data_IF_992030702206
#
_entry.id   IF_992030702206
#
_cell.length_a   1.000
_cell.length_b   1.000
_cell.length_c   1.000
_cell.angle_alpha   90.00
_cell.angle_beta   90.00
_cell.angle_gamma   90.00
#
_symmetry.space_group_name_H-M   'P 1'
#
loop_
_entity.id
_entity.type
_entity.pdbx_description
1 polymer ?
#
# COMPACT_ATOMS: atom_id res chain seq x y z
N UNK A 1 25.36 -9.78 0.31
CA UNK A 1 23.94 -9.41 0.10
C UNK A 1 22.60 -10.22 0.13
N UNK A 2 22.41 -9.95 1.33
CA UNK A 2 21.91 -11.16 1.81
C UNK A 2 20.66 -11.96 1.08
N UNK A 3 19.75 -11.10 0.07
CA UNK A 3 19.07 -11.01 -0.84
C UNK A 3 19.53 -12.16 -1.59
N UNK A 4 20.44 -11.89 -2.18
CA UNK A 4 21.07 -12.83 -3.21
C UNK A 4 21.40 -14.42 -2.61
N UNK A 5 21.38 -14.26 -1.07
CA UNK A 5 21.66 -15.94 -1.02
C UNK A 5 19.97 -16.79 -1.14
N UNK A 6 19.19 -15.94 -1.22
CA UNK A 6 17.48 -17.06 -1.43
C UNK A 6 17.03 -17.27 -2.73
N UNK A 7 18.08 -16.47 -3.51
CA UNK A 7 17.10 -16.69 -4.50
C UNK A 7 15.73 -16.03 -4.98
N UNK A 8 15.24 -15.41 -4.26
CA UNK A 8 13.81 -15.14 -3.87
C UNK A 8 13.38 -13.77 -4.63
N UNK A 9 12.83 -13.60 -5.67
CA UNK A 9 12.10 -12.23 -6.03
C UNK A 9 11.32 -11.88 -4.80
N UNK A 10 11.99 -10.54 -5.08
CA UNK A 10 11.89 -9.35 -3.72
C UNK A 10 11.65 -7.80 -4.65
N UNK A 11 11.23 -7.03 -3.91
CA UNK A 11 11.09 -5.47 -3.79
C UNK A 11 10.58 -4.85 -2.04
N UNK A 12 11.78 -3.77 -2.07
CA UNK A 12 11.04 -2.67 -0.75
C UNK A 12 10.02 -2.38 -1.14
N UNK A 13 8.77 -2.48 -0.32
CA UNK A 13 7.79 -1.78 -0.19
C UNK A 13 7.16 -1.19 0.69
N UNK A 14 5.87 -1.23 1.06
CA UNK A 14 4.92 -0.28 2.14
C UNK A 14 5.47 0.60 2.84
N UNK A 15 5.89 0.62 3.77
CA UNK A 15 6.52 1.81 5.05
C UNK A 15 7.78 2.34 4.65
N UNK A 16 8.88 1.20 4.54
CA UNK A 16 10.01 1.41 3.87
C UNK A 16 10.30 1.97 2.55
N UNK A 17 9.15 1.35 1.50
CA UNK A 17 9.05 2.18 0.13
C UNK A 17 8.53 3.42 0.19
N UNK A 18 7.32 4.14 1.23
CA UNK A 18 7.06 5.22 1.37
C UNK A 18 8.51 6.24 1.95
N UNK A 19 8.88 5.75 2.74
CA UNK A 19 10.07 6.59 2.99
C UNK A 19 10.91 6.83 2.16
N UNK A 20 11.24 5.96 0.94
CA UNK A 20 12.07 6.30 0.33
C UNK A 20 11.47 7.39 -0.97
N UNK A 21 10.15 7.23 -1.27
CA UNK A 21 9.31 8.08 -2.12
C UNK A 21 8.96 9.65 -1.36
N UNK A 22 9.96 10.00 0.02
CA UNK A 22 9.88 10.95 0.95
C UNK A 22 8.33 11.36 1.59
N UNK A 23 7.63 10.05 1.50
CA UNK A 23 6.29 10.16 2.34
C UNK A 23 6.33 8.76 3.46
N UNK A 24 6.74 9.23 4.73
CA UNK A 24 7.01 8.84 5.95
C UNK A 24 7.02 9.98 7.15
N UNK A 25 6.27 10.43 7.68
CA UNK A 25 5.88 11.25 8.69
C UNK A 25 7.28 10.58 9.88
N UNK A 26 7.24 9.74 9.90
CA UNK A 26 7.94 8.63 10.65
C UNK A 26 8.82 7.98 10.03
N UNK A 27 10.31 7.55 10.73
CA UNK A 27 10.96 6.83 10.17
C UNK A 27 10.28 5.02 10.48
N UNK A 28 10.00 4.19 9.57
CA UNK A 28 10.11 2.75 9.99
C UNK A 28 11.20 2.31 10.73
N UNK A 29 10.31 1.73 11.94
CA UNK A 29 11.24 0.62 12.65
C UNK A 29 11.99 0.04 12.14
N UNK A 30 11.23 -0.87 11.38
CA UNK A 30 12.00 -1.91 10.41
C UNK A 30 12.19 -2.04 8.81
N UNK A 31 12.82 -2.64 8.60
CA UNK A 31 12.71 -2.50 6.52
C UNK A 31 11.87 -3.27 6.05
N UNK A 32 10.83 -2.90 5.56
CA UNK A 32 9.95 -3.90 4.97
C UNK A 32 10.31 -3.91 2.95
N UNK A 33 10.13 -5.72 3.16
CA UNK A 33 10.42 -6.07 1.69
C UNK A 33 9.11 -6.73 1.75
N UNK A 34 8.57 -6.87 0.42
CA UNK A 34 7.84 -8.30 0.00
C UNK A 34 8.13 -9.40 -1.26
N UNK A 35 8.55 -10.48 -0.94
CA UNK A 35 8.86 -11.32 -1.30
C UNK A 35 8.17 -12.55 -1.53
N UNK A 36 8.14 -13.33 -2.53
CA UNK A 36 7.37 -14.35 -3.40
C UNK A 36 7.12 -15.76 -2.39
N UNK A 37 7.95 -15.95 -1.45
CA UNK A 37 8.10 -16.68 -0.33
C UNK A 37 8.34 -16.09 0.90
N UNK A 38 7.70 -16.99 1.95
CA UNK A 38 7.81 -17.23 3.25
C UNK A 38 9.18 -16.78 3.54
N UNK A 39 9.33 -15.40 4.37
CA UNK A 39 10.48 -15.47 4.75
C UNK A 39 10.64 -15.09 5.91
N UNK A 40 11.63 -15.41 7.22
CA UNK A 40 12.19 -15.06 8.54
C UNK A 40 12.56 -13.69 8.63
N UNK A 41 11.68 -13.00 9.40
CA UNK A 41 12.95 -11.38 9.95
C UNK A 41 14.15 -11.56 10.02
N UNK A 42 14.97 -10.76 9.25
CA UNK A 42 16.48 -10.71 9.75
C UNK A 42 16.93 -9.43 10.39
N UNK A 43 18.02 -9.74 11.35
CA UNK A 43 18.52 -8.83 11.73
C UNK A 43 20.16 -8.42 11.38
N UNK A 44 20.33 -7.43 10.55
CA UNK A 44 21.66 -6.91 10.03
C UNK A 44 22.20 -5.46 10.71
N UNK A 45 23.09 -5.58 11.72
CA UNK A 45 23.67 -4.80 12.62
C UNK A 45 22.08 -4.12 13.69
N UNK A 46 22.15 -3.18 13.18
CA UNK A 46 20.58 -2.17 14.68
C UNK A 46 19.68 -2.54 13.46
N UNK A 47 19.61 -2.78 12.54
CA UNK A 47 18.32 -2.52 11.63
C UNK A 47 17.66 -3.91 11.58
N UNK A 48 16.19 -4.14 11.62
CA UNK A 48 15.81 -5.22 11.00
C UNK A 48 14.51 -5.54 10.03
N UNK A 49 15.34 -6.17 8.72
CA UNK A 49 14.01 -6.62 8.11
C UNK A 49 12.99 -7.47 7.97
N UNK A 50 11.88 -6.75 7.74
CA UNK A 50 10.52 -7.54 7.83
C UNK A 50 10.09 -8.28 6.49
N UNK A 51 9.80 -9.33 6.49
CA UNK A 51 9.52 -9.69 5.39
C UNK A 51 7.63 -9.93 4.87
N UNK A 52 7.46 -9.59 3.91
CA UNK A 52 5.73 -9.65 3.59
C UNK A 52 5.41 -10.41 2.26
N UNK A 53 4.73 -11.69 2.57
CA UNK A 53 4.73 -12.66 1.53
C UNK A 53 3.48 -11.86 0.48
N UNK A 54 3.97 -11.95 -0.73
CA UNK A 54 3.02 -12.04 -1.90
C UNK A 54 3.42 -12.34 -3.17
N UNK A 55 2.22 -13.56 -3.50
CA UNK A 55 2.52 -14.46 -4.58
C UNK A 55 2.78 -13.96 -6.10
N UNK A 56 2.09 -13.42 -6.23
CA UNK A 56 1.88 -12.48 -7.84
C UNK A 56 3.34 -10.84 -7.82
N UNK A 57 4.49 -11.33 -7.48
CA UNK A 57 5.36 -9.88 -7.76
C UNK A 57 5.28 -9.69 -8.64
N UNK A 58 5.02 -9.93 -9.74
CA UNK A 58 5.23 -9.73 -11.28
C UNK A 58 4.10 -8.57 -11.72
N UNK A 59 2.95 -8.59 -10.92
CA UNK A 59 1.49 -7.55 -10.89
C UNK A 59 2.38 -6.39 -9.94
N UNK A 60 3.46 -6.26 -9.65
CA UNK A 60 3.63 -5.03 -8.91
C UNK A 60 4.78 -4.14 -9.65
N UNK A 61 4.08 -3.02 -10.32
CA UNK A 61 5.30 -1.94 -10.56
C UNK A 61 6.58 -1.64 -9.61
N UNK A 62 7.83 -1.29 -9.79
CA UNK A 62 8.60 -1.45 -9.67
C UNK A 62 9.65 -0.50 -10.61
N UNK A 63 10.30 0.31 -9.25
CA UNK A 63 11.61 1.09 -9.95
C UNK A 63 13.08 0.88 -9.54
N UNK A 64 14.49 1.09 -9.56
CA UNK A 64 15.33 0.96 -9.26
C UNK A 64 15.76 2.45 -8.93
N UNK A 65 16.17 2.36 -7.54
CA UNK A 65 16.44 3.21 -6.66
C UNK A 65 18.27 3.05 -6.61
N UNK A 66 19.02 4.14 -6.96
CA UNK A 66 20.11 3.96 -6.38
C UNK A 66 20.48 4.31 -4.95
N UNK A 67 21.29 3.38 -4.08
CA UNK A 67 21.36 3.49 -2.59
C UNK A 67 23.08 3.65 -2.79
N UNK A 68 23.49 3.30 -1.20
CA UNK A 68 25.03 3.56 -0.83
C UNK A 68 25.72 1.88 -1.31
N UNK A 69 25.08 1.03 -1.15
CA UNK A 69 25.22 -0.18 -1.26
C UNK A 69 24.86 -0.55 -3.30
N UNK A 70 24.35 -0.15 -3.91
CA UNK A 70 24.27 -0.11 -5.35
C UNK A 70 22.50 0.38 -5.90
N UNK A 71 22.04 -0.65 -6.42
CA UNK A 71 20.45 -0.54 -6.57
C UNK A 71 19.62 -1.39 -5.68
N UNK A 72 18.53 -0.87 -5.32
CA UNK A 72 17.84 -1.18 -5.19
C UNK A 72 16.05 -1.16 -5.92
N UNK A 73 15.56 -2.53 -5.81
CA UNK A 73 14.16 -2.68 -6.21
C UNK A 73 13.11 -2.04 -5.33
N UNK A 74 12.23 -1.20 -5.75
CA UNK A 74 11.91 -0.13 -4.79
C UNK A 74 9.72 -0.14 -5.27
N UNK A 75 8.87 -0.73 -4.98
CA UNK A 75 7.73 -0.64 -5.47
C UNK A 75 7.46 1.39 -5.71
N UNK A 76 7.17 1.31 -6.72
CA UNK A 76 6.21 2.71 -7.02
C UNK A 76 5.00 3.67 -6.19
N UNK A 77 5.28 4.58 -5.87
CA UNK A 77 4.21 5.29 -5.42
C UNK A 77 2.56 4.32 -5.25
N UNK A 78 2.47 4.14 -6.24
CA UNK A 78 1.16 3.58 -6.89
C UNK A 78 1.03 1.63 -6.26
N UNK A 79 2.03 1.43 -6.54
CA UNK A 79 2.18 -0.17 -5.94
C UNK A 79 2.10 0.18 -4.13
N UNK A 80 3.29 0.99 -3.53
CA UNK A 80 3.51 1.32 -2.22
C UNK A 80 1.67 1.49 -1.71
N UNK A 81 1.31 2.35 -2.09
CA UNK A 81 -0.29 2.99 -1.65
C UNK A 81 -0.85 1.25 -1.98
N UNK A 82 -1.70 0.62 -2.53
CA UNK A 82 -1.92 -0.27 -2.98
C UNK A 82 -1.67 -1.56 -1.72
N UNK A 83 -0.48 -1.80 -1.59
CA UNK A 83 0.39 -2.90 -0.61
C UNK A 83 -0.28 -2.39 0.82
N UNK A 84 0.05 -1.14 0.86
CA UNK A 84 -0.08 -0.76 2.36
C UNK A 84 -1.36 -0.73 2.91
N UNK A 85 -2.77 -0.47 2.20
CA UNK A 85 -4.03 -1.01 2.57
C UNK A 85 -4.29 -2.47 2.31
N UNK A 86 -3.44 -3.06 1.66
CA UNK A 86 -3.31 -4.54 1.43
C UNK A 86 -3.23 -5.45 2.61
N UNK A 87 -1.77 -4.81 3.29
CA UNK A 87 -1.35 -5.24 4.43
C UNK A 87 -1.30 -4.52 5.97
N UNK A 88 -2.12 -3.54 5.70
CA UNK A 88 -3.07 -2.22 6.61
C UNK A 88 -2.71 -3.10 8.24
N UNK A 89 -3.15 -4.43 8.41
CA UNK A 89 -3.46 -5.12 9.44
C UNK A 89 -1.93 -4.91 10.22
N UNK A 90 -0.96 -5.26 9.44
CA UNK A 90 0.77 -5.53 9.69
C UNK A 90 1.58 -4.14 9.21
N UNK A 91 1.16 -2.89 9.26
CA UNK A 91 1.64 -1.74 9.09
C UNK A 91 1.05 -0.69 9.71
N UNK A 92 0.78 -0.99 11.12
CA UNK A 92 -0.06 -0.23 11.89
C UNK A 92 -1.60 0.59 11.86
N UNK A 93 -2.33 -0.36 10.54
CA UNK A 93 -3.83 0.32 10.98
C UNK A 93 -3.99 1.12 9.71
N UNK A 94 -5.11 1.46 10.00
CA UNK A 94 -5.58 2.45 8.82
C UNK A 94 -5.47 3.73 9.01
N UNK A 95 -5.28 4.11 9.98
CA UNK A 95 -5.11 5.70 10.57
C UNK A 95 -3.54 6.18 10.56
N UNK A 96 -2.61 4.96 10.47
CA UNK A 96 -1.09 5.38 9.69
C UNK A 96 -1.09 4.75 8.37
N UNK A 97 -1.61 4.16 7.92
CA UNK A 97 -2.03 4.06 6.09
C UNK A 97 -2.15 5.55 5.94
N UNK A 98 -4.00 6.06 6.77
CA UNK A 98 -3.99 7.23 5.89
C UNK A 98 -3.08 8.43 5.90
N UNK A 99 -2.61 8.13 6.93
CA UNK A 99 -1.77 9.36 7.19
C UNK A 99 -0.46 9.41 6.13
N UNK A 100 0.63 8.07 5.76
CA UNK A 100 1.25 8.25 4.72
C UNK A 100 1.16 8.19 3.01
N UNK A 101 -0.61 7.76 3.08
CA UNK A 101 -1.43 8.15 1.65
C UNK A 101 -1.19 9.65 1.64
N UNK A 102 -2.05 10.66 2.58
CA UNK A 102 -1.97 11.72 2.41
C UNK A 102 -0.24 12.37 2.02
N UNK A 103 0.94 11.95 3.01
CA UNK A 103 1.87 12.46 1.78
C UNK A 103 2.53 11.92 0.58
N UNK A 104 2.12 10.74 0.31
CA UNK A 104 2.22 9.65 -0.88
C UNK A 104 1.35 10.85 -2.08
N UNK A 105 0.57 10.79 -1.81
CA UNK A 105 -0.38 11.56 -2.94
C UNK A 105 0.16 12.18 -3.87
N UNK A 106 0.96 13.17 -3.63
CA UNK A 106 1.65 14.50 -4.28
C UNK A 106 2.86 13.41 -5.20
N UNK A 107 3.16 12.35 -4.83
CA UNK A 107 3.60 11.44 -5.57
C UNK A 107 3.37 10.02 -6.66
N UNK A 108 2.09 10.30 -6.31
CA UNK A 108 0.61 9.00 -7.41
C UNK A 108 0.58 10.29 -8.26
N UNK A 109 0.40 8.87 -9.40
CA UNK A 109 0.01 9.00 -10.61
C UNK A 109 -1.37 8.76 -11.14
N UNK A 110 -2.76 9.19 -11.09
CA UNK A 110 -3.49 8.71 -11.42
C UNK A 110 -3.62 7.71 -12.45
N UNK A 111 -3.16 7.74 -13.39
CA UNK A 111 -3.16 6.92 -14.80
C UNK A 111 -2.14 5.24 -14.29
N UNK A 112 -1.22 6.15 -13.81
CA UNK A 112 -0.27 4.53 -13.44
C UNK A 112 -1.01 4.11 -12.28
N UNK A 113 -1.93 4.67 -11.83
CA UNK A 113 -2.70 3.87 -9.83
C UNK A 113 -3.80 2.75 -10.67
N UNK A 114 -4.50 3.60 -11.92
CA UNK A 114 -5.18 2.42 -12.80
C UNK A 114 -4.40 1.37 -13.21
N UNK A 115 -3.29 1.40 -13.99
CA UNK A 115 -2.40 0.26 -14.10
C UNK A 115 -1.95 -0.60 -13.25
N UNK A 116 -1.67 0.26 -11.81
CA UNK A 116 -1.60 -1.04 -10.62
C UNK A 116 -2.84 -1.81 -10.69
N UNK A 117 -3.56 -1.38 -10.56
CA UNK A 117 -4.96 -1.61 -10.14
C UNK A 117 -5.25 -2.96 -11.10
N UNK A 118 -5.31 -2.39 -12.04
CA UNK A 118 -5.28 -3.61 -13.35
C UNK A 118 -4.81 -5.37 -13.27
N UNK A 119 -3.39 -4.60 -12.74
CA UNK A 119 -2.20 -5.63 -12.66
C UNK A 119 -2.48 -6.64 -11.38
N UNK A 120 -2.64 -6.13 -10.47
CA UNK A 120 -3.59 -6.92 -9.03
C UNK A 120 -4.54 -7.33 -9.20
N UNK A 121 -5.60 -7.12 -9.90
CA UNK A 121 -6.79 -7.38 -10.44
C UNK A 121 -7.72 -7.93 -9.05
N UNK A 122 -7.67 -7.21 -7.88
CA UNK A 122 -8.22 -7.27 -6.57
C UNK A 122 -8.91 -5.80 -6.17
N UNK A 123 -10.11 -6.17 -6.29
CA UNK A 123 -11.21 -5.17 -6.05
C UNK A 123 -11.22 -4.63 -4.97
N UNK A 124 -11.38 -5.59 -3.82
CA UNK A 124 -11.79 -4.71 -2.40
C UNK A 124 -10.46 -3.94 -1.71
N UNK A 125 -9.16 -4.31 -2.25
CA UNK A 125 -7.97 -3.18 -1.65
C UNK A 125 -8.12 -2.01 -2.35
N UNK A 126 -8.51 -1.75 -4.14
CA UNK A 126 -8.56 -1.03 -4.81
C UNK A 126 -10.16 0.06 -4.21
N UNK A 127 -10.90 -0.45 -3.73
CA UNK A 127 -11.66 0.10 -3.40
C UNK A 127 -11.75 0.64 -1.85
N UNK A 128 -10.93 0.42 -1.00
CA UNK A 128 -10.59 0.86 0.03
C UNK A 128 -9.36 1.94 0.35
N UNK A 129 -8.74 1.70 -0.91
CA UNK A 129 -7.24 2.97 -1.41
C UNK A 129 -8.20 3.98 -1.67
N UNK A 130 -9.48 3.75 -2.73
CA UNK A 130 -10.13 4.78 -3.02
C UNK A 130 -10.63 5.55 -2.25
N UNK A 131 -11.14 4.86 -1.14
CA UNK A 131 -12.11 5.76 -0.04
C UNK A 131 -11.00 6.23 0.87
N UNK A 132 -9.66 5.92 1.20
CA UNK A 132 -8.79 6.78 2.02
C UNK A 132 -7.84 8.06 1.44
N UNK A 133 -8.00 7.58 -0.33
CA UNK A 133 -7.54 8.92 -1.13
C UNK A 133 -8.99 10.18 -1.22
N UNK A 134 -10.14 9.68 -1.06
CA UNK A 134 -10.82 10.58 -0.93
C UNK A 134 -10.93 11.56 0.15
N UNK A 135 -10.31 10.50 1.51
CA UNK A 135 -10.45 11.10 2.70
C UNK A 135 -9.11 12.03 2.79
N UNK A 136 -8.03 11.98 1.72
CA UNK A 136 -6.58 12.67 2.49
C UNK A 136 -6.07 13.33 1.60
N UNK A 137 -6.35 12.95 0.05
CA UNK A 137 -5.35 13.24 -0.66
C UNK A 137 -5.75 13.73 -2.34
N UNK A 138 -7.21 14.73 -1.90
CA UNK A 138 -8.36 15.63 -2.35
C UNK A 138 -9.14 14.50 -3.23
N UNK A 139 -10.31 14.33 -4.17
CA UNK A 139 -10.82 13.70 -4.61
C UNK A 139 -10.46 13.70 -6.36
N UNK A 140 -9.34 14.21 -6.92
CA UNK A 140 -9.19 13.96 -8.20
C UNK A 140 -8.09 13.51 -8.32
N UNK A 141 -7.50 12.70 -7.49
CA UNK A 141 -6.53 11.92 -7.64
C UNK A 141 -6.83 10.16 -8.00
N UNK A 142 -8.24 10.44 -7.16
CA UNK A 142 -9.19 8.88 -7.23
C UNK A 142 -10.13 8.52 -8.36
N UNK A 143 -10.18 9.55 -9.20
CA UNK A 143 -11.62 10.07 -10.15
C UNK A 143 -11.39 8.74 -11.13
N UNK A 144 -10.13 8.58 -11.42
CA UNK A 144 -9.97 7.72 -12.82
C UNK A 144 -10.03 5.87 -12.02
N UNK A 145 -10.14 5.61 -10.88
CA UNK A 145 -9.62 4.65 -9.83
C UNK A 145 -10.82 4.30 -9.67
N UNK A 146 -11.97 5.27 -9.14
CA UNK A 146 -13.18 5.12 -9.02
C UNK A 146 -14.17 4.89 -10.44
N UNK A 147 -13.50 4.99 -11.60
CA UNK A 147 -14.41 4.56 -12.99
C UNK A 147 -13.79 3.03 -13.23
N UNK A 148 -12.75 2.94 -12.76
CA UNK A 148 -11.75 1.69 -12.75
C UNK A 148 -13.02 0.77 -12.05
N UNK A 149 -12.98 0.80 -10.80
CA UNK A 149 -14.04 0.15 -9.73
C UNK A 149 -15.14 -0.04 -10.08
N UNK A 150 -15.92 0.88 -10.83
CA UNK A 150 -17.92 1.19 -10.86
C UNK A 150 -17.58 -0.35 -12.67
N UNK A 151 -16.88 -0.31 -13.08
CA UNK A 151 -16.72 -1.48 -14.58
C UNK A 151 -16.67 -2.88 -13.64
N UNK A 152 -16.01 -3.00 -12.69
CA UNK A 152 -16.09 -4.12 -12.29
C UNK A 152 -16.82 -4.80 -11.39
N UNK A 153 -18.32 -3.90 -11.53
CA UNK A 153 -19.43 -4.66 -10.46
C UNK A 153 -19.06 -5.13 -9.10
N UNK A 154 -18.43 -3.79 -8.40
CA UNK A 154 -17.64 -4.50 -6.96
C UNK A 154 -19.08 -4.31 -5.88
N UNK A 155 -18.68 -5.41 -5.19
CA UNK A 155 -19.34 -5.57 -3.97
C UNK A 155 -19.07 -4.40 -2.88
N UNK A 156 -20.01 -4.70 -1.87
CA UNK A 156 -19.70 -3.63 -0.55
C UNK A 156 -18.65 -4.57 0.25
N UNK A 157 -17.74 -3.74 0.41
CA UNK A 157 -16.48 -4.34 1.42
C UNK A 157 -15.94 -3.59 2.84
N UNK A 158 -15.91 -3.88 3.59
CA UNK A 158 -15.74 -3.31 4.84
C UNK A 158 -14.38 -2.75 4.56
N UNK A 159 -14.65 -1.08 5.39
CA UNK A 159 -13.12 -0.53 5.55
C UNK A 159 -12.05 -1.47 5.55
N UNK A 160 -12.36 -1.63 7.41
CA UNK A 160 -11.23 -2.33 8.18
C UNK A 160 -11.81 -3.80 8.02
N UNK A 161 -11.16 -4.97 7.41
CA UNK A 161 -11.35 -6.52 7.01
C UNK A 161 -11.44 -6.92 8.73
N UNK A 162 -11.79 -8.34 8.65
CA UNK A 162 -12.30 -9.41 9.74
C UNK A 162 -12.64 -8.46 10.99
N UNK A 163 -13.19 -7.29 10.79
CA UNK A 163 -13.99 -6.65 11.95
C UNK A 163 -16.10 -7.13 11.74
N UNK A 164 -16.25 -7.00 13.02
CA UNK A 164 -17.68 -6.74 12.32
C UNK A 164 -18.04 -5.87 12.01
N UNK A 165 -19.12 -5.88 11.10
CA UNK A 165 -20.08 -4.80 10.47
C UNK A 165 -20.99 -3.93 10.90
N UNK A 166 -19.92 -3.07 12.02
CA UNK A 166 -20.82 -2.22 13.18
C UNK A 166 -20.69 -0.68 11.97
N UNK A 167 -20.77 -0.97 10.64
CA UNK A 167 -20.47 0.20 10.00
C UNK A 167 -21.80 1.54 9.75
N UNK A 168 -21.49 2.75 10.58
CA UNK A 168 -22.13 3.79 10.80
C UNK A 168 -22.60 4.18 9.55
N UNK A 169 -21.91 3.88 8.48
CA UNK A 169 -22.56 4.56 6.89
C UNK A 169 -21.86 3.78 5.69
N UNK A 170 -22.32 4.06 4.56
CA UNK A 170 -21.79 3.01 3.61
C UNK A 170 -21.54 4.06 2.17
N UNK A 171 -20.15 3.98 2.15
CA UNK A 171 -19.35 5.49 0.75
C UNK A 171 -20.28 4.63 -0.55
N UNK A 172 -20.66 5.10 -1.11
CA UNK A 172 -21.74 4.82 -2.28
C UNK A 172 -20.50 4.74 -3.51
N UNK A 173 -19.96 5.55 -3.52
CA UNK A 173 -18.64 5.72 -4.98
C UNK A 173 -17.72 4.32 -4.86
N UNK A 174 -17.35 3.93 -3.59
CA UNK A 174 -16.35 3.12 -3.71
C UNK A 174 -17.11 1.74 -2.93
N UNK A 175 -17.95 1.61 -2.58
CA UNK A 175 -18.94 0.24 -2.17
C UNK A 175 -18.05 -0.15 -0.93
N UNK A 176 -17.83 1.36 0.00
CA UNK A 176 -17.48 0.75 1.47
C UNK A 176 -17.88 1.40 1.93
N UNK A 177 -18.29 -0.44 3.30
CA UNK A 177 -18.66 -0.11 4.96
C UNK A 177 -17.54 0.61 5.27
N UNK A 178 -18.07 1.74 6.46
CA UNK A 178 -17.26 2.45 6.78
C UNK A 178 -17.47 1.68 8.30
N UNK A 179 -16.82 0.89 8.87
CA UNK A 179 -16.83 0.27 10.43
C UNK A 179 -15.73 0.84 11.56
N UNK A 180 -15.19 1.61 10.67
CA UNK A 180 -14.26 2.15 11.68
C UNK A 180 -13.98 4.15 11.35
N UNK A 181 -13.82 4.65 12.00
CA UNK A 181 -13.36 5.92 11.54
C UNK A 181 -12.05 6.36 11.76
N UNK A 182 -11.68 6.54 10.76
CA UNK A 182 -10.66 7.07 10.59
C UNK A 182 -9.63 8.65 10.39
N UNK A 183 -8.53 8.92 11.38
CA UNK A 183 -8.01 9.82 11.87
C UNK A 183 -7.07 9.97 11.42
N UNK A 184 -6.48 10.36 10.56
CA UNK A 184 -4.78 10.26 10.04
C UNK A 184 -4.16 11.35 10.86
N UNK A 185 -3.07 10.81 11.30
CA UNK A 185 -2.45 12.30 12.30
C UNK A 185 -2.31 13.21 12.21
N UNK A 186 -2.11 14.42 12.44
CA UNK A 186 -1.85 15.57 12.08
C UNK A 186 -0.36 15.75 11.29
N UNK A 187 -0.02 16.15 9.90
CA UNK A 187 0.89 16.43 9.15
C UNK A 187 1.76 17.59 9.42
#
# INVERSE_FOLDING_TARGET
QLMRYHDVPYYVGLLSAAEIHGAAHQRPQEFQVVASKQLRPVVVGRNRIHFFLKKDLDDSAVQLVKNASGQMRVSTPETTALDLVRFQDRVGGLNHVATVLAELAGKINSAKLVVAAERVAEVAPVQRLGFLLDLVARKTLAEKLSKWVDRRDPKTVLLVPGSPDLARSRNSRWRVAVNETIEPDEL
#
